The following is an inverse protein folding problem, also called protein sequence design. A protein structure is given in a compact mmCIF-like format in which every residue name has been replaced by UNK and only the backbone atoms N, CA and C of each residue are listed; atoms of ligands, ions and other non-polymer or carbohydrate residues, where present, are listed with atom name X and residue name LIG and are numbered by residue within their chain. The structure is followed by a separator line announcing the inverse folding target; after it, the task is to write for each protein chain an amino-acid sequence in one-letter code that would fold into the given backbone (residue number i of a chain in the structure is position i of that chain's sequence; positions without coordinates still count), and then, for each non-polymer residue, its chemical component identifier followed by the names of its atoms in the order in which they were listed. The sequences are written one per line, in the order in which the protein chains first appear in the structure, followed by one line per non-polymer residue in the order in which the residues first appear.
data_IF_226968899081
#
_entry.id   IF_226968899081
#
_cell.length_a   1.000
_cell.length_b   1.000
_cell.length_c   1.000
_cell.angle_alpha   90.00
_cell.angle_beta   90.00
_cell.angle_gamma   90.00
#
_symmetry.space_group_name_H-M   'P 1'
#
loop_
_entity.id
_entity.type
_entity.pdbx_description
1 polymer ?
#
# COMPACT_ATOMS: atom_id res chain seq x y z
N UNK A 1 -31.25 23.81 11.26
CA UNK A 1 -30.06 23.54 9.80
C UNK A 1 -29.62 22.05 9.45
N UNK A 2 -29.58 21.62 8.80
CA UNK A 2 -28.83 20.06 8.36
C UNK A 2 -27.56 20.40 7.90
N UNK A 3 -26.56 20.13 8.26
CA UNK A 3 -25.28 20.03 7.71
C UNK A 3 -25.45 19.37 6.33
N UNK A 4 -24.64 20.09 5.53
CA UNK A 4 -24.00 20.25 3.94
C UNK A 4 -23.40 19.04 4.10
N UNK A 5 -23.52 17.95 2.90
CA UNK A 5 -22.51 16.97 2.50
C UNK A 5 -21.17 17.26 2.95
N UNK A 6 -20.39 18.57 2.18
CA UNK A 6 -19.05 18.94 2.86
C UNK A 6 -19.07 18.97 3.98
N UNK A 7 -19.65 19.81 4.82
CA UNK A 7 -19.26 19.68 6.20
C UNK A 7 -19.09 18.74 6.93
N UNK A 8 -20.58 17.40 6.79
CA UNK A 8 -20.15 16.51 7.00
C UNK A 8 -19.03 15.57 7.06
N UNK A 9 -18.60 15.97 5.62
CA UNK A 9 -17.02 14.96 5.15
C UNK A 9 -15.80 15.85 5.82
N UNK A 10 -15.67 17.08 6.11
CA UNK A 10 -15.13 17.73 6.83
C UNK A 10 -14.92 17.41 8.77
N UNK A 11 -16.14 16.91 9.32
CA UNK A 11 -16.23 16.79 10.67
C UNK A 11 -15.85 15.50 11.09
N UNK A 12 -15.96 14.63 10.08
CA UNK A 12 -14.99 13.38 9.64
C UNK A 12 -13.80 13.16 9.82
N UNK A 13 -13.45 14.27 8.99
CA UNK A 13 -12.00 14.10 8.65
C UNK A 13 -11.70 14.58 9.65
N UNK A 14 -11.59 15.51 10.39
CA UNK A 14 -11.00 16.31 11.53
C UNK A 14 -10.80 15.31 12.40
N UNK A 15 -12.06 14.14 12.93
CA UNK A 15 -12.39 13.47 13.63
C UNK A 15 -11.49 12.35 13.47
N UNK A 16 -11.11 11.95 12.51
CA UNK A 16 -10.01 10.51 11.78
C UNK A 16 -8.86 11.42 12.28
N UNK A 17 -8.55 12.55 11.51
CA UNK A 17 -7.39 13.31 12.21
C UNK A 17 -7.36 13.65 13.66
N UNK A 18 -7.84 13.80 14.41
CA UNK A 18 -7.53 13.74 16.02
C UNK A 18 -7.19 12.62 16.42
N UNK A 19 -7.41 11.66 16.04
CA UNK A 19 -7.30 10.46 16.37
C UNK A 19 -5.66 10.27 15.73
N UNK A 20 -5.79 10.33 14.63
CA UNK A 20 -4.33 10.04 14.28
C UNK A 20 -2.93 10.71 14.51
N UNK A 21 -3.02 11.51 14.95
CA UNK A 21 -2.25 12.92 15.79
C UNK A 21 -1.50 12.23 16.61
N UNK A 22 -1.40 11.30 17.62
CA UNK A 22 -0.87 11.00 18.66
C UNK A 22 0.40 9.97 17.65
N UNK A 23 -0.16 9.43 16.91
CA UNK A 23 0.74 8.27 16.42
C UNK A 23 1.60 8.86 14.84
N UNK A 24 1.53 9.87 14.61
CA UNK A 24 2.33 10.33 13.74
C UNK A 24 3.84 11.17 14.16
N UNK A 25 4.16 10.95 15.43
CA UNK A 25 5.40 11.03 15.98
C UNK A 25 5.99 9.88 15.98
N UNK A 26 5.26 8.69 16.26
CA UNK A 26 5.65 7.64 15.98
C UNK A 26 6.83 7.27 14.41
N UNK A 27 4.77 7.38 13.70
CA UNK A 27 5.92 7.17 12.23
C UNK A 27 6.63 8.30 11.50
N UNK A 28 6.92 9.16 12.21
CA UNK A 28 8.19 10.38 11.76
C UNK A 28 9.24 9.80 12.32
N UNK A 29 9.44 9.14 13.05
CA UNK A 29 10.41 8.81 13.99
C UNK A 29 10.91 7.16 13.29
N UNK A 30 10.22 6.35 12.91
CA UNK A 30 10.05 4.69 12.24
C UNK A 30 10.91 5.18 11.35
N UNK A 31 9.85 6.54 10.10
CA UNK A 31 10.08 6.59 8.84
C UNK A 31 11.22 7.44 8.57
N UNK A 32 12.09 7.85 9.62
CA UNK A 32 13.61 8.71 9.68
C UNK A 32 15.13 7.14 9.58
N UNK A 33 14.21 6.31 9.95
CA UNK A 33 14.94 4.90 10.40
C UNK A 33 14.73 3.92 9.05
N UNK A 34 13.85 3.45 8.88
CA UNK A 34 13.60 2.56 7.85
C UNK A 34 13.60 3.04 5.88
N UNK A 35 13.63 4.61 6.13
CA UNK A 35 12.74 4.93 4.84
C UNK A 35 13.21 6.89 4.85
N UNK A 36 13.98 7.24 5.16
CA UNK A 36 14.44 8.52 5.00
C UNK A 36 14.35 9.26 3.56
N UNK A 37 14.09 8.50 2.70
CA UNK A 37 13.54 9.08 1.41
C UNK A 37 12.01 9.46 1.22
N UNK A 38 11.21 8.23 2.06
CA UNK A 38 9.84 8.68 2.17
C UNK A 38 9.15 9.34 3.08
N UNK A 39 9.85 10.19 4.22
CA UNK A 39 9.63 11.21 4.98
C UNK A 39 9.33 12.21 4.46
N UNK A 40 9.40 12.59 2.96
CA UNK A 40 8.70 13.88 2.43
C UNK A 40 6.87 14.28 2.78
N UNK A 41 6.53 13.21 3.27
CA UNK A 41 5.01 13.08 3.41
C UNK A 41 4.71 13.52 4.57
N UNK A 42 5.41 12.98 5.77
CA UNK A 42 5.16 14.07 7.60
C UNK A 42 5.77 15.09 7.45
N UNK A 43 6.93 15.62 7.05
CA UNK A 43 7.48 16.98 7.08
C UNK A 43 6.33 17.90 6.53
N UNK A 44 5.64 18.93 7.16
CA UNK A 44 5.55 20.30 6.64
C UNK A 44 6.73 21.08 6.88
N UNK A 45 7.91 20.87 6.48
CA UNK A 45 8.94 21.47 6.30
C UNK A 45 9.64 21.32 4.50
N UNK A 46 8.95 22.01 3.44
CA UNK A 46 9.10 21.48 2.09
C UNK A 46 10.14 22.02 1.56
N UNK A 47 11.36 22.25 2.54
CA UNK A 47 12.13 23.32 1.47
C UNK A 47 13.72 23.59 2.49
N UNK A 48 14.13 22.16 3.03
CA UNK A 48 15.34 22.44 3.26
C UNK A 48 16.27 21.38 2.88
N UNK A 49 17.17 21.08 1.87
CA UNK A 49 18.16 21.02 1.42
C UNK A 49 19.29 20.38 2.44
N UNK A 50 18.62 20.25 3.63
CA UNK A 50 19.78 19.73 4.50
C UNK A 50 20.05 17.53 4.07
N UNK A 51 21.12 17.93 4.30
CA UNK A 51 21.52 16.39 3.97
C UNK A 51 21.21 14.99 5.32
N UNK A 52 19.87 15.04 4.42
CA UNK A 52 18.63 13.85 5.07
C UNK A 52 19.71 12.66 5.78
N UNK A 53 20.87 11.84 4.97
CA UNK A 53 21.35 11.06 5.62
C UNK A 53 22.03 10.94 6.78
N UNK A 54 22.48 12.54 7.49
CA UNK A 54 23.62 12.60 8.61
C UNK A 54 22.86 12.04 9.90
N UNK A 55 21.72 11.08 10.10
CA UNK A 55 21.40 10.39 11.59
C UNK A 55 21.21 8.88 11.37
N UNK A 56 21.77 8.34 10.21
CA UNK A 56 21.54 6.87 9.80
C UNK A 56 22.91 6.52 10.54
N UNK A 57 22.96 5.84 11.62
CA UNK A 57 24.56 5.34 12.14
C UNK A 57 24.28 3.78 11.50
N UNK A 58 23.39 3.11 11.03
CA UNK A 58 23.02 1.54 11.12
C UNK A 58 22.06 2.02 10.24
N UNK A 59 22.61 0.88 9.00
CA UNK A 59 21.98 0.87 7.32
C UNK A 59 20.82 -1.19 8.06
N UNK A 60 21.44 -1.69 9.04
CA UNK A 60 20.59 -2.63 9.27
C UNK A 60 18.71 -2.23 9.73
N UNK A 61 18.43 -1.31 9.61
CA UNK A 61 16.91 -1.20 10.03
C UNK A 61 16.34 -0.87 8.34
N UNK A 62 17.56 -0.50 7.31
CA UNK A 62 16.77 -0.53 6.23
C UNK A 62 17.03 -1.62 5.33
N UNK A 63 17.49 -2.69 5.62
CA UNK A 63 17.81 -4.02 4.75
C UNK A 63 16.72 -4.52 5.31
N UNK A 64 17.06 -4.85 6.93
CA UNK A 64 15.59 -5.48 7.88
C UNK A 64 14.19 -5.29 6.98
N UNK A 65 14.17 -3.72 6.72
CA UNK A 65 12.30 -3.25 6.27
C UNK A 65 12.57 -3.74 4.68
N UNK A 66 13.69 -3.24 4.06
CA UNK A 66 13.66 -4.14 2.44
C UNK A 66 13.33 -5.83 2.11
N UNK A 67 13.85 -6.62 3.01
CA UNK A 67 14.01 -8.09 3.22
C UNK A 67 12.30 -8.37 4.06
N UNK A 68 11.87 -7.88 4.49
CA UNK A 68 10.25 -7.98 4.92
C UNK A 68 9.32 -7.25 4.19
N UNK A 69 9.32 -6.38 2.99
CA UNK A 69 8.76 -5.45 1.70
C UNK A 69 9.15 -7.12 0.81
N UNK A 70 10.57 -7.36 0.89
CA UNK A 70 10.54 -8.42 -0.43
C UNK A 70 9.71 -9.44 -0.03
N UNK A 71 9.77 -10.21 1.23
CA UNK A 71 9.22 -11.37 1.79
C UNK A 71 7.40 -11.32 1.71
N UNK A 72 7.36 -10.03 1.97
CA UNK A 72 5.97 -9.99 1.77
C UNK A 72 5.32 -9.81 0.31
N UNK A 73 6.36 -9.27 -0.58
CA UNK A 73 5.90 -8.99 -2.24
C UNK A 73 6.16 -10.53 -2.43
N UNK A 74 6.62 -11.47 -2.07
CA UNK A 74 7.55 -12.87 -2.69
C UNK A 74 6.30 -13.71 -1.98
N UNK A 75 5.50 -13.74 -0.72
CA UNK A 75 4.65 -14.44 -0.61
C UNK A 75 3.21 -14.54 -0.56
N UNK A 76 2.76 -12.88 -1.07
CA UNK A 76 1.17 -12.84 -0.64
C UNK A 76 1.11 -12.50 -2.49
N UNK A 77 2.13 -11.70 -3.22
CA UNK A 77 1.65 -11.36 -3.91
C UNK A 77 2.65 -11.51 -5.35
N UNK A 78 3.27 -12.38 -5.44
CA UNK A 78 4.64 -12.77 -6.64
C UNK A 78 3.85 -12.34 -8.14
N UNK A 79 4.70 -11.60 -9.13
CA UNK A 79 4.09 -11.18 -10.14
C UNK A 79 5.30 -12.83 -11.19
N UNK A 80 5.75 -13.59 -10.45
CA UNK A 80 6.42 -14.65 -11.06
C UNK A 80 5.56 -16.21 -11.22
N UNK A 81 4.83 -16.20 -9.80
CA UNK A 81 4.11 -17.60 -9.43
C UNK A 81 2.32 -16.79 -9.48
N UNK A 82 1.61 -18.04 -9.88
CA UNK A 82 -0.01 -17.93 -9.35
C UNK A 82 -0.03 -17.88 -7.62
N UNK A 83 -0.60 -16.54 -6.97
CA UNK A 83 -0.68 -16.02 -5.83
C UNK A 83 -2.30 -16.53 -5.48
N UNK A 84 -3.14 -16.63 -6.31
CA UNK A 84 -4.18 -17.15 -5.76
C UNK A 84 -4.85 -17.92 -7.02
N UNK A 85 -5.55 -19.15 -6.40
CA UNK A 85 -6.67 -20.03 -7.79
C UNK A 85 -7.94 -19.54 -7.89
N UNK A 86 -8.66 -19.82 -8.69
CA UNK A 86 -10.23 -19.39 -9.17
C UNK A 86 -10.70 -21.26 -8.69
N UNK A 87 -11.75 -21.32 -8.14
CA UNK A 87 -12.09 -22.44 -7.71
C UNK A 87 -13.83 -22.00 -7.68
N UNK A 88 -14.00 -22.77 -7.89
CA UNK A 88 -16.08 -22.81 -8.09
C UNK A 88 -16.28 -23.20 -6.50
N UNK A 89 -17.59 -22.77 -6.19
CA UNK A 89 -17.84 -23.15 -4.63
C UNK A 89 -18.16 -24.51 -4.63
N UNK A 90 -19.41 -24.75 -5.86
CA UNK A 90 -19.81 -26.00 -5.99
C UNK A 90 -19.05 -27.21 -6.91
N UNK A 91 -18.54 -28.08 -6.30
CA UNK A 91 -17.92 -29.01 -6.18
C UNK A 91 -18.41 -30.10 -7.85
N UNK A 92 -19.33 -30.19 -8.12
CA UNK A 92 -20.41 -30.80 -9.08
C UNK A 92 -19.99 -30.36 -10.09
N UNK A 93 -19.80 -29.32 -10.50
CA UNK A 93 -19.19 -28.68 -11.49
C UNK A 93 -17.69 -28.48 -11.92
N UNK A 94 -16.91 -28.81 -10.72
CA UNK A 94 -15.53 -29.07 -10.92
C UNK A 94 -14.87 -30.30 -11.33
N UNK A 95 -15.49 -30.78 -11.61
CA UNK A 95 -15.58 -32.46 -12.12
C UNK A 95 -15.33 -32.31 -14.00
N UNK A 96 -16.34 -31.50 -14.74
CA UNK A 96 -16.24 -31.01 -15.98
C UNK A 96 -15.08 -30.55 -15.76
N UNK A 97 -13.92 -31.19 -17.27
CA UNK A 97 -12.79 -31.11 -18.00
C UNK A 97 -12.97 -29.33 -18.49
N UNK A 98 -14.15 -29.05 -19.03
CA UNK A 98 -14.41 -28.26 -19.77
C UNK A 98 -14.42 -26.38 -19.11
N UNK A 99 -15.12 -27.09 -17.98
CA UNK A 99 -15.27 -25.69 -17.12
C UNK A 99 -13.64 -25.51 -16.04
N UNK A 100 -13.10 -26.62 -15.35
CA UNK A 100 -11.46 -26.38 -15.31
C UNK A 100 -10.71 -25.25 -16.06
N UNK A 101 -10.95 -26.37 -17.64
CA UNK A 101 -10.06 -25.76 -18.39
C UNK A 101 -10.42 -24.01 -18.85
N UNK A 102 -11.46 -23.99 -18.41
CA UNK A 102 -12.26 -22.22 -18.88
C UNK A 102 -11.59 -21.19 -17.73
N UNK A 103 -11.59 -21.89 -16.26
CA UNK A 103 -11.13 -21.17 -15.45
C UNK A 103 -9.36 -21.25 -15.07
N UNK A 104 -8.93 -21.84 -15.84
CA UNK A 104 -7.54 -21.87 -16.07
C UNK A 104 -6.91 -20.92 -16.99
N UNK A 105 -7.65 -20.57 -18.38
CA UNK A 105 -7.49 -19.89 -19.01
C UNK A 105 -7.97 -17.52 -18.23
N UNK A 106 -9.27 -17.91 -17.39
CA UNK A 106 -9.44 -16.73 -17.10
C UNK A 106 -8.51 -16.58 -16.29
N UNK A 107 -7.88 -17.10 -14.86
CA UNK A 107 -7.00 -17.10 -14.15
C UNK A 107 -5.89 -16.72 -15.08
N UNK A 108 -4.86 -17.25 -16.29
CA UNK A 108 -4.05 -16.68 -16.73
C UNK A 108 -4.22 -15.29 -17.64
N UNK A 109 -5.32 -15.36 -18.13
CA UNK A 109 -5.66 -13.46 -18.41
C UNK A 109 -5.77 -12.59 -17.24
N UNK A 110 -6.19 -13.07 -16.27
CA UNK A 110 -5.90 -11.99 -15.08
C UNK A 110 -4.76 -11.91 -14.37
N UNK A 111 -3.99 -12.72 -14.36
CA UNK A 111 -2.39 -12.87 -14.06
C UNK A 111 -1.54 -11.71 -15.71
N UNK A 112 -1.98 -12.37 -16.66
CA UNK A 112 -1.35 -11.06 -17.87
C UNK A 112 -1.53 -9.95 -18.04
N UNK A 113 -3.38 -9.59 -17.29
CA UNK A 113 -3.77 -8.00 -16.90
C UNK A 113 -3.03 -7.29 -15.65
N UNK A 114 -2.78 -8.26 -14.67
CA UNK A 114 -1.92 -7.92 -13.23
C UNK A 114 -0.63 -7.42 -13.78
N UNK A 115 0.16 -8.56 -14.41
CA UNK A 115 1.76 -8.20 -15.17
C UNK A 115 1.40 -6.89 -16.56
N UNK A 116 0.37 -6.58 -17.39
CA UNK A 116 0.57 -5.57 -17.72
C UNK A 116 0.20 -3.94 -17.20
N UNK A 117 -0.48 -4.34 -15.55
CA UNK A 117 -0.73 -3.05 -14.90
C UNK A 117 0.50 -2.70 -13.82
N UNK A 118 0.35 -1.41 -13.42
CA UNK A 118 1.38 -1.42 -12.27
C UNK A 118 0.85 -1.48 -10.56
N UNK A 119 0.05 -2.63 -11.24
CA UNK A 119 -0.37 -3.38 -9.81
C UNK A 119 0.26 -4.06 -9.10
N UNK A 120 1.64 -5.02 -9.01
CA UNK A 120 2.57 -5.24 -8.65
C UNK A 120 3.49 -3.81 -7.72
N UNK A 121 3.66 -3.07 -8.74
CA UNK A 121 4.72 -1.93 -8.18
C UNK A 121 3.61 -1.01 -6.71
N UNK A 122 2.11 -1.22 -7.68
CA UNK A 122 1.78 -0.28 -6.02
C UNK A 122 1.34 -1.22 -5.04
N UNK A 123 1.08 -2.59 -5.66
CA UNK A 123 1.03 -3.43 -3.98
C UNK A 123 2.45 -3.78 -2.97
N UNK A 124 3.69 -3.58 -4.28
CA UNK A 124 5.00 -3.24 -3.14
C UNK A 124 5.36 -2.17 -2.18
N UNK A 125 4.73 -1.29 -2.89
CA UNK A 125 4.26 0.10 -2.43
C UNK A 125 2.93 -0.06 -1.14
N UNK A 126 2.49 -0.41 -1.12
CA UNK A 126 1.51 -0.46 0.02
C UNK A 126 1.80 -1.97 0.99
N UNK A 127 2.67 -2.91 0.71
CA UNK A 127 3.14 -3.73 1.91
C UNK A 127 4.22 -2.76 2.51
N UNK A 128 5.20 -2.31 1.94
CA UNK A 128 6.29 -1.08 2.56
C UNK A 128 5.34 -0.54 3.58
N UNK A 129 4.11 0.73 3.26
CA UNK A 129 3.35 1.17 4.07
C UNK A 129 2.88 0.66 5.32
N UNK A 130 2.42 -0.62 5.13
CA UNK A 130 1.97 -1.67 5.86
C UNK A 130 3.18 -2.49 7.26
N UNK A 131 4.06 -2.57 6.83
CA UNK A 131 5.38 -3.00 7.27
C UNK A 131 6.12 -1.37 7.76
N UNK A 132 5.96 -0.40 7.86
CA UNK A 132 6.44 0.85 8.39
C UNK A 132 5.55 1.00 9.65
N UNK A 133 4.04 1.12 9.12
CA UNK A 133 2.83 2.49 9.94
C UNK A 133 2.01 1.24 10.79
N UNK A 134 1.92 0.09 10.20
CA UNK A 134 0.91 -1.06 11.27
C UNK A 134 -0.28 -1.14 10.07
N UNK A 135 -0.60 -0.12 9.65
CA UNK A 135 -2.28 0.31 8.79
C UNK A 135 -1.72 0.33 7.45
N UNK A 136 -2.08 -0.23 6.48
CA UNK A 136 -2.40 0.74 5.21
C UNK A 136 -3.35 1.41 5.07
N UNK A 137 -2.71 3.10 5.25
CA UNK A 137 -3.23 3.90 5.08
C UNK A 137 -3.19 3.67 3.48
N UNK A 138 -4.45 3.66 2.54
CA UNK A 138 -4.75 3.80 1.55
C UNK A 138 -4.20 5.44 1.29
N UNK A 139 -3.15 5.25 0.71
CA UNK A 139 -2.89 6.75 -0.16
C UNK A 139 -3.76 7.48 -0.83
N UNK A 140 -5.07 8.04 -0.27
CA UNK A 140 -5.70 8.47 -1.00
C UNK A 140 -5.22 9.73 -1.50
N UNK A 141 -4.69 9.29 -2.58
CA UNK A 141 -4.33 10.66 -3.64
C UNK A 141 -5.36 12.07 -3.56
N UNK A 142 -4.91 12.73 -2.78
CA UNK A 142 -6.15 13.50 -2.16
C UNK A 142 -4.66 15.29 -2.25
N UNK A 143 -4.18 15.26 -3.71
CA UNK A 143 -3.72 16.20 -3.91
C UNK A 143 -3.59 16.54 -5.71
N UNK A 144 -4.39 17.06 -6.04
CA UNK A 144 -4.13 17.78 -7.84
C UNK A 144 -6.04 17.31 -8.74
N UNK A 145 -7.16 17.86 -7.65
CA UNK A 145 -7.84 17.96 -8.49
C UNK A 145 -7.89 19.44 -8.78
N UNK A 146 -7.39 20.59 -9.59
CA UNK A 146 -7.64 21.89 -9.64
C UNK A 146 -8.53 22.37 -8.83
N UNK A 147 -8.65 23.50 -8.37
CA UNK A 147 -9.56 24.53 -8.32
C UNK A 147 -9.52 25.31 -10.30
N UNK A 148 -11.17 25.14 -10.49
CA UNK A 148 -11.52 25.12 -11.72
C UNK A 148 -13.15 25.40 -11.70
#
# INVERSE_FOLDING_TARGET
MALTLRERCQKRLTGMQSVRQPYEADWKEIARHAQPARSRFLNSDTNRNARRQARIYDSHAIQSFRTLTGGMTSGLSSSSRPWFKAELYNSDVMDDVEVRAWLDETQKRMYDFLAGTNFYGAVKTGYSEMGLFGMRTAEQYSTTVAAG
#
